data_IF_424243221534
#
_entry.id   IF_424243221534
#
_cell.length_a   1.000
_cell.length_b   1.000
_cell.length_c   1.000
_cell.angle_alpha   90.00
_cell.angle_beta   90.00
_cell.angle_gamma   90.00
#
_symmetry.space_group_name_H-M   'P 1'
#
loop_
_entity.id
_entity.type
_entity.pdbx_description
1 polymer ?
#
# COMPACT_ATOMS: atom_id res chain seq x y z
N UNK A 1 39.48 6.65 9.14
CA UNK A 1 38.42 6.11 7.63
C UNK A 1 37.26 4.79 8.16
N UNK A 2 36.43 5.25 8.84
CA UNK A 2 35.80 4.28 9.44
C UNK A 2 34.63 4.00 8.09
N UNK A 3 35.15 2.22 7.70
CA UNK A 3 33.92 1.23 6.94
C UNK A 3 32.63 1.51 7.49
N UNK A 4 31.84 2.33 7.10
CA UNK A 4 30.42 1.81 7.04
C UNK A 4 30.60 0.69 6.29
N UNK A 5 30.09 -0.47 6.77
CA UNK A 5 29.88 -1.61 6.34
C UNK A 5 28.43 -1.36 6.07
N UNK A 6 27.68 -1.31 5.60
CA UNK A 6 26.01 -1.29 5.02
C UNK A 6 25.75 -2.48 5.40
N UNK A 7 25.38 -2.88 6.64
CA UNK A 7 24.85 -4.53 7.03
C UNK A 7 23.44 -4.28 6.03
N UNK A 8 23.23 -5.07 5.60
CA UNK A 8 21.39 -4.73 4.84
C UNK A 8 20.73 -4.97 6.37
N UNK A 9 20.53 -3.66 6.49
CA UNK A 9 19.43 -3.46 7.74
C UNK A 9 18.25 -4.11 7.40
N UNK A 10 17.31 -4.46 8.31
CA UNK A 10 15.97 -4.51 8.27
C UNK A 10 15.07 -3.23 7.69
N UNK A 11 16.03 -2.06 7.91
CA UNK A 11 15.24 -0.79 7.68
C UNK A 11 15.54 -0.49 6.59
N UNK A 12 15.95 -1.37 5.37
CA UNK A 12 16.28 -1.17 3.58
C UNK A 12 14.80 -2.05 3.39
N UNK A 13 14.63 -3.03 3.82
CA UNK A 13 13.11 -3.58 3.33
C UNK A 13 11.92 -2.74 3.31
N UNK A 14 11.64 -2.27 4.43
CA UNK A 14 10.81 -1.55 4.80
C UNK A 14 10.52 0.06 4.15
N UNK A 15 11.45 0.68 3.04
CA UNK A 15 11.80 1.77 3.19
C UNK A 15 12.42 1.34 1.32
N UNK A 16 11.99 -0.12 0.82
CA UNK A 16 12.63 -0.56 -0.50
C UNK A 16 11.77 -0.37 -1.83
N UNK A 17 10.47 0.33 -0.96
CA UNK A 17 9.22 0.51 -2.25
C UNK A 17 9.49 2.42 -2.67
N UNK A 18 10.39 2.82 -2.18
CA UNK A 18 11.10 4.12 -2.72
C UNK A 18 11.69 4.06 -3.98
N UNK A 19 12.45 2.86 -3.91
CA UNK A 19 13.15 2.44 -4.75
C UNK A 19 12.16 2.75 -6.83
N UNK A 20 11.11 1.87 -6.14
CA UNK A 20 10.54 2.25 -7.42
C UNK A 20 8.83 2.86 -7.36
N UNK A 21 9.32 4.37 -6.03
CA UNK A 21 8.19 5.02 -6.21
C UNK A 21 7.17 5.26 -7.35
N UNK A 22 7.77 5.58 -8.70
CA UNK A 22 6.83 5.64 -9.41
C UNK A 22 5.83 4.86 -9.93
N UNK A 23 5.88 3.88 -9.86
CA UNK A 23 5.22 2.82 -10.16
C UNK A 23 4.19 2.48 -9.05
N UNK A 24 4.37 2.71 -7.88
CA UNK A 24 3.65 3.23 -6.61
C UNK A 24 2.77 4.63 -7.20
N UNK A 25 3.05 5.30 -7.24
CA UNK A 25 2.57 6.70 -7.71
C UNK A 25 1.85 6.61 -8.93
N UNK A 26 1.79 6.07 -9.66
CA UNK A 26 1.24 5.56 -10.90
C UNK A 26 -0.16 4.34 -10.55
N UNK A 27 -0.13 3.57 -9.29
CA UNK A 27 -0.53 2.50 -9.09
C UNK A 27 -1.87 3.69 -8.06
N UNK A 28 -1.59 4.23 -7.55
CA UNK A 28 -2.71 4.77 -6.32
C UNK A 28 -3.25 5.95 -7.45
N UNK A 29 -2.61 6.70 -8.14
CA UNK A 29 -3.62 7.59 -9.47
C UNK A 29 -4.61 6.66 -9.70
N UNK A 30 -4.03 5.72 -10.62
CA UNK A 30 -4.99 4.48 -11.08
C UNK A 30 -6.16 3.96 -10.53
N UNK A 31 -6.13 3.61 -8.62
CA UNK A 31 -6.88 3.19 -7.68
C UNK A 31 -7.51 4.52 -6.62
N UNK A 32 -7.37 5.26 -7.33
CA UNK A 32 -7.83 6.92 -6.87
C UNK A 32 -8.77 8.09 -7.18
N UNK A 33 -8.73 7.69 -9.09
CA UNK A 33 -9.41 7.87 -10.17
C UNK A 33 -11.37 7.21 -9.54
N UNK A 34 -12.58 7.70 -9.81
CA UNK A 34 -13.93 7.27 -9.47
C UNK A 34 -14.28 6.11 -10.49
N UNK A 35 -13.00 4.84 -10.36
CA UNK A 35 -13.41 3.64 -11.41
C UNK A 35 -14.59 2.77 -10.45
N UNK A 36 -15.53 2.46 -11.27
CA UNK A 36 -16.52 1.69 -10.89
C UNK A 36 -15.73 0.30 -10.30
N UNK A 37 -15.57 0.23 -8.68
CA UNK A 37 -15.08 -0.89 -7.90
C UNK A 37 -16.01 -2.06 -7.84
N UNK A 38 -16.66 -2.27 -8.84
CA UNK A 38 -17.88 -3.14 -8.54
C UNK A 38 -17.64 -4.08 -8.54
N UNK A 39 -16.60 -4.80 -9.04
CA UNK A 39 -16.12 -6.34 -8.77
C UNK A 39 -15.45 -6.60 -7.72
N UNK A 40 -15.17 -5.71 -6.67
CA UNK A 40 -14.89 -5.60 -5.01
C UNK A 40 -15.77 -5.46 -4.02
N UNK A 41 -17.33 -5.49 -4.50
CA UNK A 41 -18.23 -5.25 -3.64
C UNK A 41 -18.02 -6.39 -2.56
N UNK A 42 -18.43 -7.42 -3.28
CA UNK A 42 -18.56 -8.70 -2.26
C UNK A 42 -17.50 -8.92 -1.78
N UNK A 43 -16.23 -8.46 -1.69
CA UNK A 43 -14.87 -8.53 -1.23
C UNK A 43 -15.00 -8.29 0.33
N UNK A 44 -15.73 -6.60 -0.30
CA UNK A 44 -15.63 -5.51 0.83
C UNK A 44 -17.03 -5.31 1.74
N UNK A 45 -17.20 -5.84 1.22
CA UNK A 45 -19.12 -5.78 2.25
C UNK A 45 -18.93 -6.50 4.12
N UNK A 46 -19.31 -5.22 4.11
CA UNK A 46 -19.55 -5.01 5.86
C UNK A 46 -18.29 -5.52 6.39
N UNK A 47 -17.29 -4.48 6.17
CA UNK A 47 -16.29 -4.69 7.32
C UNK A 47 -16.07 -3.66 8.61
N UNK A 48 -16.36 -4.20 9.55
CA UNK A 48 -16.55 -4.02 10.62
C UNK A 48 -18.27 -3.96 11.13
N UNK A 49 -18.55 -2.51 12.28
CA UNK A 49 -20.08 -2.99 12.96
C UNK A 49 -20.81 -1.36 12.36
N UNK A 50 -19.98 -0.87 12.48
CA UNK A 50 -20.50 0.69 12.63
C UNK A 50 -20.87 1.19 11.40
N UNK A 51 -21.68 1.57 11.11
CA UNK A 51 -22.42 2.27 9.73
C UNK A 51 -21.70 3.33 9.23
N UNK A 52 -20.96 4.34 9.52
CA UNK A 52 -20.61 5.56 8.71
C UNK A 52 -18.98 4.84 8.81
N UNK A 53 -18.28 4.48 9.54
CA UNK A 53 -17.12 3.68 9.89
C UNK A 53 -17.06 2.40 8.58
N UNK A 54 -18.39 1.80 8.44
CA UNK A 54 -18.37 0.70 7.26
C UNK A 54 -18.36 1.37 5.81
N UNK A 55 -18.93 2.02 5.64
CA UNK A 55 -18.59 3.15 3.84
C UNK A 55 -16.89 3.26 3.57
N UNK A 56 -16.56 3.87 4.81
CA UNK A 56 -14.76 4.36 4.56
C UNK A 56 -14.04 3.54 4.61
N UNK A 57 -14.26 2.39 5.46
CA UNK A 57 -13.47 1.04 5.13
C UNK A 57 -13.68 0.05 3.95
N UNK A 58 -15.10 -0.02 3.68
CA UNK A 58 -15.49 -0.54 2.67
C UNK A 58 -15.13 0.54 1.32
N UNK A 59 -14.62 1.23 1.22
CA UNK A 59 -13.85 2.42 0.51
C UNK A 59 -12.37 1.68 0.18
N UNK A 60 -11.74 1.80 1.38
CA UNK A 60 -10.61 1.37 1.88
C UNK A 60 -10.05 0.49 1.36
N UNK A 61 -10.64 -0.67 1.51
CA UNK A 61 -10.77 -2.57 0.76
C UNK A 61 -10.70 -1.98 -0.19
N UNK A 62 -11.60 -1.64 -1.27
CA UNK A 62 -11.98 -1.49 -2.70
C UNK A 62 -10.94 -0.57 -3.35
N UNK A 63 -10.12 0.20 -3.17
CA UNK A 63 -8.80 0.91 -3.30
C UNK A 63 -8.05 -0.16 -3.15
N UNK A 64 -7.34 -0.81 -1.83
CA UNK A 64 -6.34 -1.61 -1.51
C UNK A 64 -6.45 -3.08 -2.85
N UNK A 65 -7.76 -3.19 -3.13
CA UNK A 65 -7.61 -4.84 -3.89
C UNK A 65 -7.60 -4.14 -5.46
N UNK A 66 -7.76 -3.20 -5.57
CA UNK A 66 -7.32 -2.41 -6.98
C UNK A 66 -5.20 -2.15 -6.28
N UNK A 67 -5.05 -1.88 -5.75
CA UNK A 67 -3.63 -1.36 -5.48
C UNK A 67 -3.00 -2.92 -5.96
N UNK A 68 -3.82 -4.41 -5.48
CA UNK A 68 -3.01 -5.88 -5.52
C UNK A 68 -3.17 -5.94 -7.45
N UNK A 69 -4.06 -5.89 -7.37
CA UNK A 69 -4.58 -6.11 -8.97
C UNK A 69 -4.01 -5.16 -9.55
N UNK A 70 -3.32 -3.82 -9.96
CA UNK A 70 -2.38 -3.06 -10.58
C UNK A 70 -0.96 -3.52 -11.01
N UNK A 71 -0.33 -3.58 -9.67
CA UNK A 71 0.46 -4.21 -9.05
C UNK A 71 0.88 -5.69 -10.00
N UNK A 72 -0.09 -6.88 -9.75
CA UNK A 72 -0.36 -8.21 -10.99
C UNK A 72 0.16 -7.62 -12.21
N UNK A 73 -1.19 -6.91 -12.14
CA UNK A 73 -0.67 -6.71 -13.89
C UNK A 73 0.59 -6.17 -14.17
N UNK A 74 1.35 -5.41 -13.76
CA UNK A 74 2.55 -4.85 -14.27
C UNK A 74 3.66 -5.96 -13.82
N UNK A 75 3.88 -6.89 -12.87
CA UNK A 75 4.38 -7.41 -12.06
C UNK A 75 4.23 -8.92 -12.17
N UNK A 76 4.23 -9.28 -13.71
CA UNK A 76 4.05 -10.66 -14.16
C UNK A 76 4.94 -12.07 -13.69
N UNK A 77 3.99 -12.80 -12.54
CA UNK A 77 4.55 -14.00 -12.01
C UNK A 77 6.74 -14.66 -12.13
N UNK A 78 6.93 -14.22 -13.56
CA UNK A 78 8.57 -14.69 -13.74
C UNK A 78 9.18 -13.37 -13.19
N UNK A 79 8.65 -12.38 -12.71
CA UNK A 79 9.68 -11.25 -12.41
C UNK A 79 9.43 -10.50 -11.22
N UNK A 80 9.74 -11.94 -10.08
CA UNK A 80 9.68 -11.27 -9.04
C UNK A 80 10.77 -10.68 -8.01
N UNK A 81 11.16 -9.98 -8.31
CA UNK A 81 12.55 -9.02 -8.17
C UNK A 81 12.25 -8.42 -7.05
N UNK A 82 11.28 -7.24 -7.06
CA UNK A 82 10.58 -6.20 -6.32
C UNK A 82 9.57 -6.98 -5.41
N UNK A 83 8.84 -8.35 -5.17
CA UNK A 83 7.94 -8.74 -4.27
C UNK A 83 8.16 -7.90 -2.61
N UNK A 84 9.03 -7.89 -2.23
CA UNK A 84 9.48 -7.39 -1.01
C UNK A 84 9.25 -5.38 -0.98
N UNK A 85 9.18 -5.47 -1.93
CA UNK A 85 9.18 -3.67 -2.51
C UNK A 85 7.58 -3.65 -2.04
N UNK A 86 6.76 -3.99 -3.19
CA UNK A 86 5.32 -4.49 -3.19
C UNK A 86 4.46 -4.70 -2.10
N UNK A 87 5.09 -5.65 -0.92
CA UNK A 87 4.70 -6.32 0.05
C UNK A 87 5.07 -5.19 1.14
N UNK A 88 5.86 -4.01 1.11
CA UNK A 88 6.39 -2.79 2.32
C UNK A 88 5.49 -1.68 1.77
N UNK A 89 5.49 -1.49 0.45
CA UNK A 89 4.07 -0.16 -0.20
C UNK A 89 2.72 -0.58 0.07
N UNK A 90 2.34 -1.91 0.08
CA UNK A 90 1.08 -2.43 0.71
C UNK A 90 0.90 -2.38 2.06
N UNK A 91 1.50 -2.38 2.82
CA UNK A 91 1.93 -2.42 4.54
C UNK A 91 1.62 -1.02 4.63
N UNK A 92 2.35 -0.38 4.04
CA UNK A 92 2.58 1.23 4.68
C UNK A 92 1.47 1.98 4.04
N UNK A 93 0.65 1.62 3.12
CA UNK A 93 -0.48 2.41 2.03
C UNK A 93 -1.69 2.13 3.36
N UNK A 94 -1.93 0.40 3.36
CA UNK A 94 -2.72 0.12 4.33
C UNK A 94 -2.74 0.79 5.80
N UNK A 95 -2.07 0.42 6.67
CA UNK A 95 -1.58 0.94 7.80
C UNK A 95 -1.73 2.82 7.81
N UNK A 96 -1.22 3.63 6.72
CA UNK A 96 -1.42 5.16 6.79
C UNK A 96 -3.16 5.41 6.53
N UNK A 97 -3.73 4.89 5.57
CA UNK A 97 -5.45 5.08 4.97
C UNK A 97 -6.27 4.40 6.15
N UNK A 98 -5.94 3.77 6.87
CA UNK A 98 -7.07 3.20 8.17
C UNK A 98 -6.74 4.23 9.36
N UNK A 99 -5.35 5.09 9.51
CA UNK A 99 -5.15 5.67 10.62
C UNK A 99 -5.53 7.27 9.62
N UNK A 100 -5.21 7.69 9.02
CA UNK A 100 -5.69 8.94 8.04
C UNK A 100 -7.04 9.03 8.45
N UNK A 101 -8.39 7.91 7.57
CA UNK A 101 -9.62 8.08 8.02
C UNK A 101 -9.81 7.89 9.11
N UNK A 102 -9.21 7.57 10.47
CA UNK A 102 -9.76 7.52 11.80
C UNK A 102 -10.47 6.31 11.58
N UNK A 103 -10.39 5.17 10.77
CA UNK A 103 -10.91 3.73 10.74
C UNK A 103 -11.44 2.98 11.53
N UNK A 104 -11.13 3.32 12.78
CA UNK A 104 -11.30 2.67 14.26
C UNK A 104 -11.44 1.23 14.31
N UNK A 105 -10.47 0.52 13.35
CA UNK A 105 -10.22 -0.93 13.34
C UNK A 105 -8.39 -0.92 13.00
N UNK A 106 -8.13 -2.05 13.64
CA UNK A 106 -6.75 -2.57 13.60
C UNK A 106 -6.53 -2.91 12.24
N UNK A 107 -5.23 -2.75 11.65
CA UNK A 107 -4.79 -3.26 10.29
C UNK A 107 -5.08 -4.42 10.13
N UNK A 108 -4.28 -5.36 11.35
CA UNK A 108 -4.29 -6.47 11.05
C UNK A 108 -5.96 -7.01 10.99
N UNK A 109 -7.05 -6.72 11.86
CA UNK A 109 -8.16 -6.84 12.02
C UNK A 109 -8.96 -6.65 10.28
N UNK A 110 -8.80 -5.91 10.13
CA UNK A 110 -9.18 -5.40 9.06
C UNK A 110 -8.64 -5.97 7.78
N UNK A 111 -7.49 -6.26 7.83
CA UNK A 111 -6.68 -6.93 6.89
C UNK A 111 -7.45 -8.90 6.67
N UNK A 112 -7.34 -9.60 8.19
CA UNK A 112 -7.92 -10.30 8.48
C UNK A 112 -9.28 -10.93 7.84
N UNK A 113 -9.90 -9.75 8.19
CA UNK A 113 -11.49 -9.93 7.33
C UNK A 113 -11.24 -9.93 5.87
N UNK A 114 -10.72 -9.13 4.84
CA UNK A 114 -10.42 -8.82 3.85
C UNK A 114 -9.92 -10.04 3.22
N UNK A 115 -8.80 -11.28 3.55
CA UNK A 115 -8.51 -12.22 3.98
C UNK A 115 -9.50 -13.62 3.89
N UNK A 116 -10.44 -13.15 4.84
CA UNK A 116 -11.20 -14.24 4.99
C UNK A 116 -12.72 -14.19 3.93
N UNK A 117 -13.03 -13.19 3.01
CA UNK A 117 -13.12 -12.92 1.83
C UNK A 117 -12.57 -12.82 0.75
N UNK A 118 -11.70 -12.84 0.30
CA UNK A 118 -11.14 -13.02 -0.81
C UNK A 118 -9.76 -14.41 -0.06
N UNK A 119 -9.99 -15.69 -0.14
CA UNK A 119 -8.90 -16.80 0.15
C UNK A 119 -7.96 -16.85 -0.93
N UNK A 120 -8.35 -16.55 -2.05
CA UNK A 120 -7.69 -16.77 -2.93
C UNK A 120 -6.47 -16.15 -3.23
N UNK A 121 -6.47 -15.03 -2.78
CA UNK A 121 -5.12 -13.43 -2.78
C UNK A 121 -4.39 -14.16 -2.50
N UNK A 122 -3.44 -14.62 -3.64
CA UNK A 122 -1.94 -15.00 -2.72
C UNK A 122 -1.42 -13.97 -1.91
N UNK A 123 -1.35 -12.42 -2.43
CA UNK A 123 -0.81 -11.48 -1.95
C UNK A 123 -1.38 -10.93 -1.11
N UNK A 124 -2.76 -11.00 -0.25
CA UNK A 124 -2.90 -10.69 1.04
C UNK A 124 -2.13 -12.09 1.82
N UNK A 125 -1.91 -13.33 1.19
CA UNK A 125 -2.05 -14.62 1.94
C UNK A 125 -0.26 -13.98 2.39
N UNK A 126 0.56 -13.29 1.49
CA UNK A 126 1.98 -12.88 1.86
C UNK A 126 1.76 -11.75 3.07
N UNK A 127 1.09 -10.62 2.99
CA UNK A 127 1.06 -9.57 3.33
C UNK A 127 0.66 -9.98 5.14
N UNK A 128 0.33 -11.20 5.32
CA UNK A 128 0.00 -11.67 6.98
C UNK A 128 1.43 -11.63 7.95
N UNK A 129 2.95 -12.01 7.26
CA UNK A 129 3.78 -12.05 7.66
C UNK A 129 4.69 -10.84 8.14
N UNK A 130 4.11 -9.57 7.59
CA UNK A 130 4.58 -8.23 7.34
C UNK A 130 3.56 -7.57 7.93
N UNK A 131 2.49 -7.51 8.12
CA UNK A 131 1.42 -6.24 8.58
C UNK A 131 1.60 -5.98 9.97
N UNK A 132 3.18 -5.50 10.55
CA UNK A 132 2.87 -5.29 12.38
C UNK A 132 2.87 -3.73 11.53
N UNK A 133 1.85 -2.87 13.18
CA UNK A 133 1.37 -1.77 12.89
C UNK A 133 3.07 -1.20 12.77
N UNK A 134 2.62 0.21 12.59
CA UNK A 134 3.83 1.15 11.88
C UNK A 134 3.60 2.18 13.13
N UNK A 135 4.56 2.44 13.84
CA UNK A 135 4.30 3.39 14.59
C UNK A 135 4.03 4.99 14.12
N UNK A 136 2.72 5.70 14.47
CA UNK A 136 2.40 7.12 14.08
C UNK A 136 3.07 7.96 13.22
N UNK A 137 4.39 8.08 14.21
CA UNK A 137 5.59 9.18 14.23
C UNK A 137 6.20 8.91 12.26
N UNK A 138 6.34 7.02 12.59
CA UNK A 138 6.87 6.90 11.53
C UNK A 138 6.01 7.11 10.29
N UNK A 139 4.79 6.55 10.29
CA UNK A 139 3.98 6.47 9.48
C UNK A 139 3.49 7.68 8.71
N UNK A 140 3.46 8.66 9.40
CA UNK A 140 3.34 10.15 9.49
C UNK A 140 4.64 10.21 8.29
N UNK A 141 6.34 9.86 8.48
CA UNK A 141 7.31 10.54 8.30
C UNK A 141 7.10 9.71 6.41
N UNK A 142 7.04 7.98 6.82
CA UNK A 142 6.46 7.84 5.35
C UNK A 142 5.67 8.38 4.66
N UNK A 143 4.98 8.84 4.61
CA UNK A 143 3.41 9.44 3.73
C UNK A 143 4.39 11.46 3.38
N UNK A 144 5.07 11.44 4.96
CA UNK A 144 5.66 12.78 4.30
C UNK A 144 6.88 12.79 2.92
N UNK A 145 7.43 11.52 2.90
CA UNK A 145 8.39 11.01 1.69
C UNK A 145 7.50 10.63 0.91
N UNK A 146 6.66 10.27 0.65
CA UNK A 146 6.02 9.64 -0.30
C UNK A 146 5.62 10.53 -1.09
N UNK A 147 5.01 11.60 -0.89
CA UNK A 147 4.86 13.17 -1.65
C UNK A 147 5.91 13.82 -2.08
N UNK A 148 6.56 14.01 -1.00
CA UNK A 148 7.82 14.46 -1.30
C UNK A 148 8.12 14.23 -2.43
N UNK A 149 8.59 12.92 -2.52
CA UNK A 149 8.82 12.14 -3.82
C UNK A 149 7.96 12.46 -5.32
N UNK A 150 6.83 12.88 -5.03
CA UNK A 150 5.80 12.65 -6.03
C UNK A 150 6.30 14.03 -6.38
N UNK A 151 6.51 15.34 -5.82
CA UNK A 151 6.53 16.57 -5.70
C UNK A 151 7.71 16.53 -6.68
N UNK A 152 8.99 16.13 -6.05
CA UNK A 152 10.14 15.77 -6.72
C UNK A 152 10.09 15.39 -8.40
N UNK A 153 9.30 14.32 -8.47
CA UNK A 153 9.46 14.02 -9.72
C UNK A 153 8.37 14.51 -10.65
N UNK A 154 7.48 15.09 -10.24
CA UNK A 154 6.29 16.30 -10.84
C UNK A 154 7.34 17.55 -11.47
N UNK A 155 8.52 18.07 -10.55
CA UNK A 155 9.14 18.99 -10.99
C UNK A 155 10.29 18.65 -12.11
N UNK A 156 10.85 17.07 -12.00
CA UNK A 156 11.83 16.65 -13.00
C UNK A 156 11.03 16.69 -14.55
N UNK A 157 9.84 15.88 -14.24
CA UNK A 157 9.06 15.94 -15.71
C UNK A 157 8.89 16.64 -16.29
N UNK A 158 8.40 17.86 -15.43
CA UNK A 158 8.09 19.60 -16.23
C UNK A 158 9.12 20.03 -16.38
N UNK A 159 10.00 19.96 -15.84
CA UNK A 159 11.60 21.26 -16.30
C UNK A 159 12.97 20.79 -17.27
N UNK A 160 12.79 19.13 -17.10
CA UNK A 160 13.94 18.35 -18.17
C UNK A 160 12.62 17.36 -19.54
N UNK A 161 11.51 18.46 -19.89
CA UNK A 161 11.32 18.32 -21.26
C UNK A 161 11.85 18.19 -22.36
N UNK A 162 12.29 17.02 -23.09
CA UNK A 162 12.98 16.92 -24.09
C UNK A 162 12.51 16.48 -24.65
#
# INVERSE_FOLDING_TARGET
MDNLSCTDDPVKEEYSFYEHIDDYLKYERLCNLDRNYSEYNKKCESIGIELDDMKERSNICKRFHCLIDEIKKSRPKSNNTNKYADLAYLRYWLNYELYNKNANIETKAFHKHMKSKDKTNETLSELDTKLDNIIKEELINMNSLFYLSADYIHIIRTTTKT
#
